data_IF_665779369244
#
_entry.id   IF_665779369244
#
_cell.length_a   1.000
_cell.length_b   1.000
_cell.length_c   1.000
_cell.angle_alpha   90.00
_cell.angle_beta   90.00
_cell.angle_gamma   90.00
#
_symmetry.space_group_name_H-M   'P 1'
#
loop_
_entity.id
_entity.type
_entity.pdbx_description
1 polymer ?
#
# COMPACT_ATOMS: atom_id res chain seq x y z
N UNK A 1 -24.15 7.39 21.36
CA UNK A 1 -23.64 6.86 19.92
C UNK A 1 -24.96 6.08 19.24
N UNK A 2 -25.62 6.42 18.29
CA UNK A 2 -27.17 5.93 17.69
C UNK A 2 -26.75 4.92 17.25
N UNK A 3 -28.06 3.65 17.48
CA UNK A 3 -27.37 2.36 17.02
C UNK A 3 -27.59 2.20 14.91
N UNK A 4 -26.90 1.75 15.27
CA UNK A 4 -26.82 1.10 13.40
C UNK A 4 -26.80 0.08 13.48
N UNK A 5 -27.96 -0.50 12.75
CA UNK A 5 -27.82 -1.80 12.90
C UNK A 5 -27.11 -2.14 11.54
N UNK A 6 -25.89 -3.14 11.85
CA UNK A 6 -25.04 -3.31 11.33
C UNK A 6 -25.05 -4.94 11.31
N UNK A 7 -24.99 -5.61 10.00
CA UNK A 7 -25.24 -6.74 9.91
C UNK A 7 -23.83 -7.35 9.37
N UNK A 8 -23.88 -8.17 9.28
CA UNK A 8 -22.21 -8.95 8.92
C UNK A 8 -22.68 -10.30 7.91
N UNK A 9 -22.40 -10.73 6.81
CA UNK A 9 -22.66 -11.76 5.73
C UNK A 9 -20.88 -12.20 5.69
N UNK A 10 -20.88 -13.43 5.25
CA UNK A 10 -19.59 -13.92 5.26
C UNK A 10 -19.62 -15.53 4.43
N UNK A 11 -19.07 -15.63 3.59
CA UNK A 11 -18.59 -16.99 2.55
C UNK A 11 -17.28 -17.22 2.77
N UNK A 12 -16.86 -18.26 3.05
CA UNK A 12 -15.47 -18.95 3.19
C UNK A 12 -14.97 -19.32 1.63
N UNK A 13 -16.37 -20.23 0.88
CA UNK A 13 -16.15 -20.28 -0.65
C UNK A 13 -17.30 -19.37 -1.14
N UNK A 14 -16.94 -19.20 -2.20
CA UNK A 14 -17.94 -18.54 -3.45
C UNK A 14 -17.32 -18.25 -4.46
N UNK A 15 -17.59 -18.18 -5.45
CA UNK A 15 -17.31 -17.92 -7.19
C UNK A 15 -15.90 -16.69 -6.98
N UNK A 16 -15.49 -15.74 -6.04
CA UNK A 16 -14.93 -14.98 -5.99
C UNK A 16 -13.87 -15.47 -5.08
N UNK A 17 -13.49 -16.47 -4.54
CA UNK A 17 -13.19 -17.50 -2.97
C UNK A 17 -14.04 -16.24 -1.62
N UNK A 18 -13.24 -15.95 -0.77
CA UNK A 18 -13.55 -15.94 0.84
C UNK A 18 -14.43 -14.32 0.39
N UNK A 19 -15.43 -13.83 1.00
CA UNK A 19 -16.04 -12.50 1.36
C UNK A 19 -16.70 -12.14 2.02
N UNK A 20 -16.38 -11.05 2.72
CA UNK A 20 -17.02 -10.55 4.24
C UNK A 20 -18.32 -9.13 3.50
N UNK A 21 -19.19 -9.14 3.53
CA UNK A 21 -19.82 -8.17 3.63
C UNK A 21 -20.56 -7.40 4.84
N UNK A 22 -20.43 -6.48 5.27
CA UNK A 22 -21.20 -5.53 6.18
C UNK A 22 -21.60 -4.42 5.70
N UNK A 23 -23.36 -4.39 6.43
CA UNK A 23 -24.15 -3.77 5.71
C UNK A 23 -24.90 -2.90 6.54
N UNK A 24 -24.85 -1.85 7.08
CA UNK A 24 -25.74 -1.30 8.30
C UNK A 24 -27.09 0.14 7.16
N UNK A 25 -27.47 0.08 8.16
CA UNK A 25 -28.71 1.02 7.33
C UNK A 25 -29.30 1.91 8.97
N UNK A 26 -29.40 3.28 8.44
CA UNK A 26 -29.53 4.22 9.54
C UNK A 26 -31.16 4.40 9.27
N UNK A 27 -31.42 5.28 10.59
CA UNK A 27 -32.49 5.63 10.52
C UNK A 27 -33.44 6.39 9.32
N UNK A 28 -32.64 7.16 8.45
CA UNK A 28 -33.15 8.19 7.21
C UNK A 28 -33.41 6.65 6.33
N UNK A 29 -32.82 5.64 6.22
CA UNK A 29 -33.08 4.58 5.20
C UNK A 29 -31.81 4.53 4.44
N UNK A 30 -30.28 5.60 4.84
CA UNK A 30 -29.57 5.22 3.92
C UNK A 30 -28.55 3.87 4.04
N UNK A 31 -28.12 3.56 3.14
CA UNK A 31 -27.50 1.98 3.46
C UNK A 31 -26.21 2.01 3.13
N UNK A 32 -25.26 1.50 3.73
CA UNK A 32 -24.08 1.74 3.46
C UNK A 32 -23.43 0.50 3.56
N UNK A 33 -22.85 0.03 2.54
CA UNK A 33 -22.23 -1.67 2.52
C UNK A 33 -20.70 -1.40 2.04
N UNK A 34 -20.05 -2.25 2.49
CA UNK A 34 -18.60 -2.64 3.08
C UNK A 34 -18.89 -3.91 2.34
N UNK A 35 -17.72 -4.54 1.23
CA UNK A 35 -17.46 -5.30 0.63
C UNK A 35 -16.04 -5.66 1.11
N UNK A 36 -15.52 -7.00 1.20
CA UNK A 36 -14.69 -7.34 1.68
C UNK A 36 -14.38 -8.61 0.97
N UNK A 37 -13.43 -8.55 -0.26
CA UNK A 37 -12.90 -9.86 -0.89
C UNK A 37 -11.50 -9.71 -1.45
N UNK A 38 -10.71 -11.27 -1.80
CA UNK A 38 -9.47 -11.16 -2.23
C UNK A 38 -8.93 -9.83 -2.81
N UNK A 39 -9.54 -9.31 -3.89
CA UNK A 39 -9.21 -8.06 -4.31
C UNK A 39 -8.84 -6.48 -3.97
N UNK A 40 -9.57 -6.80 -2.69
CA UNK A 40 -10.16 -5.35 -1.95
C UNK A 40 -10.77 -5.12 -1.10
N UNK A 41 -10.98 -3.73 -0.55
CA UNK A 41 -12.46 -3.52 -0.34
C UNK A 41 -13.27 -2.03 -0.85
N UNK A 42 -14.23 -2.77 -0.64
CA UNK A 42 -15.29 -1.69 -1.58
C UNK A 42 -16.87 -0.87 -0.65
N UNK A 43 -16.65 0.34 -0.70
CA UNK A 43 -17.32 0.60 -0.15
C UNK A 43 -18.15 1.54 -0.86
N UNK A 44 -19.80 1.46 -0.59
CA UNK A 44 -21.03 1.89 -1.52
C UNK A 44 -21.67 2.66 -0.31
N UNK A 45 -22.60 3.60 -0.70
CA UNK A 45 -23.12 4.49 0.02
C UNK A 45 -25.14 4.95 -1.03
N UNK A 46 -25.67 4.25 -0.41
CA UNK A 46 -27.07 4.70 -1.35
C UNK A 46 -27.94 5.84 -0.36
N UNK A 47 -28.40 6.04 -0.70
CA UNK A 47 -29.42 6.88 -0.13
C UNK A 47 -31.04 6.12 -0.16
N UNK A 48 -32.12 6.72 0.89
CA UNK A 48 -32.99 5.74 1.04
C UNK A 48 -33.98 5.86 -0.14
N UNK A 49 -33.66 6.37 -0.71
CA UNK A 49 -34.55 6.59 -2.26
C UNK A 49 -34.29 5.64 -2.90
N UNK A 50 -32.97 4.81 -3.41
CA UNK A 50 -33.00 4.27 -3.94
C UNK A 50 -33.17 2.49 -3.68
N UNK A 51 -33.70 1.95 -3.25
CA UNK A 51 -34.08 1.17 -2.87
C UNK A 51 -35.97 0.76 -2.69
N UNK A 52 -36.70 0.36 -3.46
CA UNK A 52 -37.94 0.09 -3.19
C UNK A 52 -38.01 -1.19 -2.52
N UNK A 53 -38.89 -0.77 -1.34
CA UNK A 53 -39.77 -1.82 -0.30
C UNK A 53 -40.64 -2.84 -1.23
N UNK A 54 -40.85 -3.61 -1.47
CA UNK A 54 -41.60 -4.40 -2.12
C UNK A 54 -42.81 -4.49 -1.88
N UNK A 55 -43.87 -4.09 -2.63
CA UNK A 55 -45.36 -4.18 -1.27
C UNK A 55 -45.77 -5.46 -1.10
N UNK A 56 -45.86 -6.51 -1.75
CA UNK A 56 -46.17 -7.93 -1.05
C UNK A 56 -45.26 -7.97 -0.22
N UNK A 57 -44.20 -7.56 0.52
CA UNK A 57 -43.35 -7.64 2.15
C UNK A 57 -44.54 -6.28 2.86
N UNK A 58 -44.82 -5.77 2.28
CA UNK A 58 -46.31 -4.89 3.23
C UNK A 58 -47.15 -5.43 3.85
N UNK A 59 -47.35 -6.49 2.32
CA UNK A 59 -49.21 -7.02 2.79
C UNK A 59 -49.06 -8.36 3.30
N UNK A 60 -47.55 -9.26 3.29
CA UNK A 60 -47.58 -10.21 3.94
C UNK A 60 -47.15 -10.19 5.64
N UNK A 61 -46.81 -9.06 5.96
CA UNK A 61 -46.13 -8.92 7.30
C UNK A 61 -47.43 -7.67 7.86
N UNK A 62 -48.31 -8.17 7.85
CA UNK A 62 -49.76 -7.41 8.89
C UNK A 62 -49.39 -7.85 10.12
N UNK A 63 -48.75 -6.92 10.62
CA UNK A 63 -49.27 -6.82 12.23
C UNK A 63 -48.56 -7.12 13.53
N UNK A 64 -47.49 -7.89 13.15
CA UNK A 64 -46.57 -8.46 14.46
C UNK A 64 -45.15 -8.37 14.23
N UNK A 65 -44.41 -7.85 12.81
CA UNK A 65 -43.11 -7.81 12.45
C UNK A 65 -42.90 -6.05 11.88
N UNK A 66 -43.31 -4.91 12.06
CA UNK A 66 -43.08 -3.72 12.52
C UNK A 66 -41.69 -3.33 12.74
N UNK A 67 -41.01 -4.62 13.26
CA UNK A 67 -39.61 -4.37 14.25
C UNK A 67 -38.34 -4.88 12.99
N UNK A 68 -38.74 -5.49 11.75
CA UNK A 68 -38.12 -6.29 11.41
C UNK A 68 -36.95 -5.75 10.33
N UNK A 69 -36.29 -4.79 10.30
CA UNK A 69 -35.76 -4.27 9.53
C UNK A 69 -34.23 -4.29 9.49
N UNK A 70 -34.06 -5.23 10.80
CA UNK A 70 -32.81 -6.48 11.03
C UNK A 70 -32.87 -7.32 10.64
N UNK A 71 -34.32 -8.19 9.98
CA UNK A 71 -33.73 -9.50 9.51
C UNK A 71 -32.52 -9.63 7.95
N UNK A 72 -31.80 -10.95 8.44
CA UNK A 72 -30.55 -10.84 7.60
C UNK A 72 -31.25 -11.10 6.23
N UNK A 73 -32.72 -11.73 6.15
CA UNK A 73 -33.52 -12.22 4.64
C UNK A 73 -33.61 -10.84 4.24
N UNK A 74 -33.65 -9.24 4.69
CA UNK A 74 -34.30 -8.01 4.21
C UNK A 74 -32.96 -7.71 3.97
N UNK A 75 -31.19 -7.59 4.69
CA UNK A 75 -30.35 -6.97 4.44
C UNK A 75 -29.94 -7.82 2.95
N UNK A 76 -30.20 -9.36 2.75
CA UNK A 76 -29.60 -10.28 1.59
C UNK A 76 -30.39 -9.66 0.79
N UNK A 77 -31.72 -9.33 0.89
CA UNK A 77 -32.45 -8.96 -0.81
C UNK A 77 -32.24 -7.64 -0.73
N UNK A 78 -31.67 -6.42 0.25
CA UNK A 78 -30.85 -4.93 -0.80
C UNK A 78 -29.94 -5.32 -1.06
N UNK A 79 -28.70 -6.29 -0.67
CA UNK A 79 -27.52 -6.54 -1.26
C UNK A 79 -27.56 -7.18 -2.71
N UNK A 80 -28.38 -8.02 -2.84
CA UNK A 80 -29.13 -8.71 -4.80
C UNK A 80 -29.56 -7.50 -5.48
N UNK A 81 -30.22 -6.05 -4.96
CA UNK A 81 -30.69 -5.04 -5.45
C UNK A 81 -29.65 -4.20 -5.94
N UNK A 82 -28.73 -3.96 -4.83
CA UNK A 82 -27.68 -2.86 -5.12
C UNK A 82 -26.12 -3.32 -5.50
N UNK A 83 -25.83 -4.68 -5.44
CA UNK A 83 -24.88 -4.72 -5.54
C UNK A 83 -24.63 -6.92 -6.39
N UNK A 84 -25.59 -6.26 -7.64
CA UNK A 84 -25.12 -7.81 -8.45
C UNK A 84 -24.41 -8.74 -8.37
N UNK A 85 -23.11 -7.97 -8.55
CA UNK A 85 -21.95 -8.79 -8.71
C UNK A 85 -21.40 -9.59 -7.58
N UNK A 86 -22.43 -9.78 -6.34
CA UNK A 86 -21.59 -10.57 -5.12
C UNK A 86 -22.65 -11.76 -5.45
N UNK A 87 -21.89 -13.02 -4.96
CA UNK A 87 -22.80 -13.93 -4.77
C UNK A 87 -23.27 -14.55 -4.30
N UNK A 88 -24.58 -13.59 -3.61
CA UNK A 88 -25.05 -13.53 -2.71
C UNK A 88 -26.15 -14.88 -1.88
N UNK A 89 -26.13 -16.00 -2.77
CA UNK A 89 -26.22 -17.23 -2.51
C UNK A 89 -25.45 -18.00 -1.42
N UNK A 90 -24.58 -17.65 -1.70
CA UNK A 90 -22.91 -18.05 -0.47
C UNK A 90 -22.94 -17.32 0.74
N UNK A 91 -23.54 -16.28 0.73
CA UNK A 91 -23.25 -15.49 2.12
C UNK A 91 -24.18 -15.65 3.34
N UNK A 92 -23.76 -16.15 4.41
CA UNK A 92 -24.47 -16.55 5.51
C UNK A 92 -23.96 -15.33 6.56
N UNK A 93 -25.75 -15.30 7.32
CA UNK A 93 -25.16 -14.44 8.43
C UNK A 93 -24.37 -14.49 9.45
N UNK A 94 -23.38 -13.75 9.78
CA UNK A 94 -22.60 -14.02 10.94
C UNK A 94 -23.12 -13.00 12.28
N UNK A 95 -22.99 -13.58 13.53
CA UNK A 95 -23.68 -12.99 14.39
C UNK A 95 -22.09 -12.78 15.61
N UNK A 96 -21.33 -13.31 15.08
CA UNK A 96 -20.18 -13.13 16.14
C UNK A 96 -19.91 -11.90 16.54
N UNK A 97 -19.75 -11.74 17.69
CA UNK A 97 -19.32 -10.01 18.25
C UNK A 97 -18.23 -9.43 17.99
N UNK A 98 -17.38 -10.24 17.90
CA UNK A 98 -15.72 -10.24 17.82
C UNK A 98 -15.04 -10.04 16.49
N UNK A 99 -16.37 -10.38 15.20
CA UNK A 99 -16.13 -10.47 13.97
C UNK A 99 -15.74 -9.02 13.52
N UNK A 100 -16.21 -7.75 13.49
CA UNK A 100 -15.71 -6.24 12.98
C UNK A 100 -14.85 -5.75 13.81
N UNK A 101 -14.05 -6.36 15.12
CA UNK A 101 -13.40 -6.02 15.69
C UNK A 101 -12.17 -6.84 14.88
N UNK A 102 -12.23 -7.96 14.57
CA UNK A 102 -11.19 -9.05 14.10
C UNK A 102 -10.94 -8.56 12.59
N UNK A 103 -11.94 -8.14 11.64
CA UNK A 103 -12.25 -7.16 10.06
C UNK A 103 -11.32 -6.22 10.43
N UNK A 104 -11.62 -5.08 11.91
CA UNK A 104 -10.56 -3.51 11.45
C UNK A 104 -9.36 -4.24 11.79
N UNK A 105 -8.69 -5.41 12.59
CA UNK A 105 -7.15 -5.36 12.74
C UNK A 105 -6.32 -6.34 11.60
N UNK A 106 -7.35 -7.21 10.73
CA UNK A 106 -7.32 -7.30 9.64
C UNK A 106 -6.97 -6.39 9.04
N UNK A 107 -7.45 -5.19 8.75
CA UNK A 107 -7.57 -4.24 7.97
C UNK A 107 -6.50 -3.29 7.96
N UNK A 108 -6.19 -3.19 9.56
CA UNK A 108 -5.23 -2.59 9.57
C UNK A 108 -3.62 -3.33 9.54
N UNK A 109 -3.70 -4.34 9.97
CA UNK A 109 -2.39 -5.32 9.26
C UNK A 109 -2.28 -4.98 8.08
N UNK A 110 -2.76 -4.65 6.92
CA UNK A 110 -2.97 -4.42 5.84
C UNK A 110 -2.63 -2.97 5.18
N UNK A 111 -2.02 -1.73 6.05
CA UNK A 111 -1.96 -0.38 6.54
C UNK A 111 -0.13 -0.86 6.30
N UNK A 112 0.29 -0.50 4.82
CA UNK A 112 2.01 -0.30 4.83
C UNK A 112 1.90 1.16 5.53
N UNK A 113 2.73 1.18 6.48
CA UNK A 113 3.81 2.10 6.90
C UNK A 113 4.96 2.02 7.49
N UNK A 114 5.73 1.25 6.45
CA UNK A 114 6.87 1.18 6.21
C UNK A 114 7.38 1.06 5.22
N UNK A 115 8.42 1.98 4.49
CA UNK A 115 8.19 1.58 3.29
C UNK A 115 10.55 1.93 3.24
N UNK A 116 10.69 0.97 1.83
CA UNK A 116 12.23 1.01 1.61
C UNK A 116 12.28 1.32 0.27
N UNK A 117 13.75 2.47 0.13
CA UNK A 117 13.98 3.01 -1.06
C UNK A 117 15.33 2.76 -1.17
N UNK A 118 15.56 2.83 -2.52
CA UNK A 118 16.68 2.47 -2.85
C UNK A 118 17.46 4.00 -3.06
N UNK A 119 18.62 4.24 -3.15
CA UNK A 119 19.57 5.49 -3.29
C UNK A 119 20.31 4.82 -4.58
N UNK A 120 20.81 5.71 -5.33
CA UNK A 120 21.89 5.21 -6.31
C UNK A 120 22.43 7.00 -6.50
N UNK A 121 24.01 7.39 -6.20
CA UNK A 121 24.48 8.15 -7.00
C UNK A 121 25.28 7.97 -7.96
N UNK A 122 25.30 9.12 -9.33
CA UNK A 122 25.62 8.54 -10.56
C UNK A 122 26.63 9.63 -10.42
N UNK A 123 28.34 9.54 -10.64
CA UNK A 123 29.11 10.59 -10.86
C UNK A 123 29.37 10.90 -12.43
N UNK A 124 30.01 11.99 -12.33
CA UNK A 124 30.26 12.55 -13.75
C UNK A 124 30.74 11.19 -14.65
N UNK A 125 29.80 11.16 -15.78
CA UNK A 125 30.05 10.40 -16.97
C UNK A 125 29.23 9.03 -16.74
N UNK A 126 28.81 8.50 -15.67
CA UNK A 126 27.41 7.66 -15.26
C UNK A 126 26.77 7.97 -16.01
N UNK A 127 25.92 6.51 -16.19
CA UNK A 127 24.77 7.23 -16.71
C UNK A 127 24.19 5.64 -16.53
N UNK A 128 24.27 4.79 -16.29
CA UNK A 128 23.82 3.70 -16.06
C UNK A 128 23.50 3.35 -14.56
N UNK A 129 22.14 2.85 -14.12
CA UNK A 129 22.23 2.37 -12.48
C UNK A 129 23.30 1.44 -12.16
N UNK A 130 23.58 0.65 -12.68
CA UNK A 130 24.85 -0.19 -12.06
C UNK A 130 26.08 0.02 -12.02
N UNK A 131 26.50 1.33 -12.80
CA UNK A 131 27.38 2.44 -12.34
C UNK A 131 27.55 2.42 -11.13
N UNK A 132 26.73 3.23 -10.68
CA UNK A 132 25.95 3.87 -9.45
C UNK A 132 26.47 2.80 -8.48
N UNK A 133 25.93 1.65 -8.22
CA UNK A 133 25.85 0.61 -7.67
C UNK A 133 27.56 0.42 -7.05
N UNK A 134 28.42 0.93 -7.93
CA UNK A 134 29.74 0.35 -7.89
C UNK A 134 30.50 1.50 -6.91
N UNK A 135 30.07 3.05 -6.71
CA UNK A 135 30.69 4.06 -6.10
C UNK A 135 30.21 3.80 -4.41
N UNK A 136 31.27 4.40 -3.77
CA UNK A 136 31.61 4.00 -2.14
C UNK A 136 31.21 4.76 -1.64
N UNK A 137 31.04 4.75 -0.32
CA UNK A 137 31.06 6.31 0.43
C UNK A 137 32.47 7.10 0.03
N UNK A 138 33.64 6.61 -0.28
CA UNK A 138 34.53 7.45 -0.06
C UNK A 138 34.30 8.19 -1.88
N UNK A 139 34.07 8.01 -2.72
CA UNK A 139 32.78 8.62 -3.98
C UNK A 139 31.73 10.21 -3.40
N UNK A 140 31.22 9.87 -2.50
CA UNK A 140 30.03 10.71 -1.79
C UNK A 140 30.52 12.31 -2.31
N UNK A 141 29.97 13.17 -2.59
CA UNK A 141 30.18 14.11 -2.84
C UNK A 141 29.51 15.09 -1.53
N UNK A 142 29.96 16.62 -1.26
CA UNK A 142 29.04 17.31 -0.42
C UNK A 142 27.79 17.29 -0.62
N UNK A 143 27.63 17.77 -1.90
CA UNK A 143 25.93 17.71 -2.12
C UNK A 143 25.48 16.67 -2.21
N UNK A 144 25.23 15.36 -2.41
CA UNK A 144 25.08 14.08 -2.09
C UNK A 144 24.46 13.97 -0.93
N UNK A 145 25.68 14.26 0.15
CA UNK A 145 25.79 14.15 1.62
C UNK A 145 24.41 14.86 2.08
N UNK A 146 24.39 16.36 1.69
CA UNK A 146 23.51 17.34 1.72
C UNK A 146 21.86 16.71 1.46
N UNK A 147 21.68 16.05 0.47
CA UNK A 147 20.91 15.53 -0.29
C UNK A 147 20.30 14.48 0.69
N UNK A 148 21.41 13.80 1.32
CA UNK A 148 21.03 12.28 1.86
C UNK A 148 20.34 13.08 3.18
N UNK A 149 21.49 14.03 4.20
CA UNK A 149 20.49 15.06 5.17
C UNK A 149 19.35 15.33 5.05
N UNK A 150 18.98 16.12 3.74
CA UNK A 150 17.60 16.58 3.24
C UNK A 150 16.38 14.92 3.14
N UNK A 151 16.76 14.15 2.80
CA UNK A 151 16.32 13.18 3.07
C UNK A 151 15.44 12.16 3.89
N UNK A 152 16.95 12.40 5.29
CA UNK A 152 16.00 12.04 6.60
C UNK A 152 17.46 12.11 7.55
N UNK A 153 17.76 11.43 8.63
CA UNK A 153 18.36 11.50 9.79
C UNK A 153 19.68 10.17 9.69
N UNK A 154 20.85 9.97 9.61
CA UNK A 154 21.80 9.34 9.60
C UNK A 154 21.51 8.28 10.35
N UNK A 155 21.44 7.03 10.51
CA UNK A 155 21.79 5.94 11.58
C UNK A 155 22.39 5.22 11.91
N UNK A 156 22.86 5.10 12.74
CA UNK A 156 23.86 3.95 12.84
C UNK A 156 23.10 2.12 13.33
N UNK A 157 23.51 1.25 12.31
CA UNK A 157 22.58 0.34 12.18
C UNK A 157 22.61 -0.68 13.37
N UNK A 158 24.04 -0.74 13.65
CA UNK A 158 24.50 -1.62 15.14
C UNK A 158 23.22 -1.67 16.36
N UNK A 159 22.33 -2.11 16.51
CA UNK A 159 21.53 -1.86 17.78
C UNK A 159 20.03 -0.94 17.33
N UNK A 160 19.88 -0.44 16.12
CA UNK A 160 18.84 0.37 15.35
C UNK A 160 17.92 -0.38 16.05
N UNK A 161 16.87 0.09 16.93
CA UNK A 161 15.40 -0.31 17.11
C UNK A 161 14.24 0.13 16.40
N UNK A 162 14.20 0.53 15.10
CA UNK A 162 13.12 1.12 14.29
C UNK A 162 13.09 0.47 13.59
N UNK A 163 12.37 0.46 11.46
CA UNK A 163 12.06 -0.20 10.86
C UNK A 163 13.35 -0.40 10.03
N UNK A 164 13.62 -1.93 10.45
CA UNK A 164 15.38 -1.64 9.34
C UNK A 164 15.41 -2.22 7.93
N UNK A 165 14.13 -2.59 7.34
CA UNK A 165 14.16 -2.62 6.31
C UNK A 165 15.03 -4.08 5.10
N UNK A 166 15.33 -4.80 6.26
CA UNK A 166 16.28 -5.88 6.29
C UNK A 166 17.91 -5.71 6.15
N UNK A 167 17.99 -4.52 6.68
CA UNK A 167 19.41 -4.62 6.70
C UNK A 167 19.67 -4.82 8.15
N UNK A 168 21.06 -5.18 8.69
CA UNK A 168 21.87 -5.90 9.35
C UNK A 168 21.97 -4.69 10.42
N UNK A 169 21.45 -5.19 12.17
CA UNK A 169 21.77 -4.37 12.59
C UNK A 169 22.26 -5.19 14.13
N UNK A 170 23.18 -6.14 13.96
CA UNK A 170 24.00 -6.69 14.63
C UNK A 170 25.78 -7.07 14.15
N UNK A 171 25.79 -7.23 13.22
CA UNK A 171 27.14 -7.78 12.45
C UNK A 171 27.38 -7.20 11.01
N UNK A 172 26.68 -5.78 10.98
CA UNK A 172 27.09 -4.54 9.77
C UNK A 172 27.78 -5.32 9.14
N UNK A 173 27.01 -5.99 8.44
CA UNK A 173 26.95 -6.96 7.06
C UNK A 173 26.49 -6.23 6.06
N UNK A 174 25.49 -5.36 5.99
CA UNK A 174 24.77 -4.37 4.82
C UNK A 174 25.34 -2.87 5.70
N UNK A 175 26.54 -2.85 6.18
CA UNK A 175 27.18 -1.94 6.43
C UNK A 175 26.60 -0.95 7.69
N UNK A 176 27.02 0.07 8.07
CA UNK A 176 27.18 0.31 9.49
C UNK A 176 26.49 1.64 9.70
N UNK A 177 25.99 2.17 8.48
CA UNK A 177 25.19 3.29 8.43
C UNK A 177 24.22 3.17 7.48
N UNK A 178 23.52 4.02 7.81
CA UNK A 178 22.03 4.30 6.57
C UNK A 178 21.12 5.38 7.04
N UNK A 179 20.21 5.99 6.29
CA UNK A 179 19.55 7.39 6.24
C UNK A 179 18.37 6.22 6.55
N UNK A 180 17.51 7.60 7.64
CA UNK A 180 16.34 6.99 7.90
C UNK A 180 15.36 8.20 8.06
N UNK A 181 14.18 8.16 7.89
CA UNK A 181 12.80 8.85 8.71
C UNK A 181 11.90 8.72 9.15
N UNK A 182 10.94 9.44 10.00
CA UNK A 182 9.49 8.52 10.18
C UNK A 182 8.69 10.18 9.86
N UNK A 183 8.17 9.93 8.78
CA UNK A 183 7.16 10.98 8.28
C UNK A 183 5.98 10.86 8.93
N UNK A 184 4.81 11.77 9.51
CA UNK A 184 3.32 11.48 9.67
C UNK A 184 3.30 9.72 10.18
N UNK A 185 4.21 9.48 10.77
CA UNK A 185 3.94 7.57 11.22
C UNK A 185 4.35 6.91 10.17
N UNK A 186 4.94 7.06 9.05
CA UNK A 186 5.00 6.45 7.99
C UNK A 186 6.65 6.20 7.91
N UNK A 187 7.41 4.78 8.24
CA UNK A 187 8.59 4.95 8.37
C UNK A 187 9.47 4.86 7.13
N UNK A 188 10.48 5.26 7.13
CA UNK A 188 11.34 5.34 5.78
C UNK A 188 12.94 5.11 5.75
N UNK A 189 13.47 3.85 5.45
CA UNK A 189 14.93 3.54 5.93
C UNK A 189 14.96 3.20 3.98
N UNK A 190 16.51 4.10 3.92
CA UNK A 190 17.11 4.03 2.74
C UNK A 190 18.33 3.28 1.92
N UNK A 191 18.03 2.28 1.56
CA UNK A 191 19.36 1.42 1.04
C UNK A 191 20.03 2.30 -0.08
N UNK A 192 21.04 3.14 0.33
CA UNK A 192 22.12 3.85 -0.02
C UNK A 192 23.18 3.09 -0.51
N UNK A 193 23.15 2.83 -1.33
CA UNK A 193 24.51 2.12 -2.45
C UNK A 193 25.94 2.85 -1.85
N UNK A 194 26.12 3.63 -1.88
CA UNK A 194 27.39 4.07 -1.44
C UNK A 194 27.67 4.03 0.25
N UNK A 195 26.87 3.54 1.08
CA UNK A 195 26.95 3.30 2.52
C UNK A 195 26.90 2.06 2.54
N UNK A 196 26.61 1.09 1.68
CA UNK A 196 26.28 -0.10 1.58
C UNK A 196 27.94 -0.89 1.48
N UNK A 197 28.59 -1.80 1.90
CA UNK A 197 29.65 -2.84 1.88
C UNK A 197 29.69 -2.65 0.27
N UNK A 198 30.99 -2.23 -0.40
CA UNK A 198 31.52 -2.49 -1.69
C UNK A 198 32.18 -3.82 -1.55
N UNK A 199 32.12 -4.44 -2.90
CA UNK A 199 33.14 -5.36 -3.10
C UNK A 199 33.89 -5.58 -4.36
N UNK A 200 35.43 -5.21 -4.12
CA UNK A 200 35.58 -4.80 -5.37
C UNK A 200 36.07 -5.54 -6.22
N UNK A 201 35.79 -7.52 -5.81
CA UNK A 201 35.85 -8.05 -6.77
C UNK A 201 34.58 -8.89 -7.64
N UNK A 202 33.64 -7.98 -7.28
CA UNK A 202 31.95 -8.60 -7.70
C UNK A 202 32.16 -7.13 -8.52
N UNK A 203 31.95 -7.85 -9.79
CA UNK A 203 32.05 -6.58 -10.85
C UNK A 203 30.52 -6.08 -11.01
N UNK A 204 29.02 -6.89 -10.37
CA UNK A 204 28.19 -6.55 -10.57
C UNK A 204 27.51 -6.22 -9.18
N UNK A 205 28.18 -6.40 -8.12
CA UNK A 205 28.18 -5.90 -6.83
C UNK A 205 26.47 -6.60 -6.36
N UNK A 206 26.54 -7.88 -6.39
CA UNK A 206 25.43 -8.36 -6.31
C UNK A 206 24.78 -7.99 -5.14
N UNK A 207 25.52 -7.88 -3.76
CA UNK A 207 24.67 -8.04 -2.42
C UNK A 207 24.57 -6.47 -2.61
N UNK A 208 24.85 -5.67 -3.12
CA UNK A 208 23.93 -3.81 -3.06
C UNK A 208 22.83 -4.08 -4.06
N UNK A 209 22.79 -5.10 -5.33
CA UNK A 209 22.15 -5.27 -6.40
C UNK A 209 20.66 -5.78 -5.62
N UNK A 210 21.04 -6.97 -4.55
CA UNK A 210 19.77 -7.47 -4.05
C UNK A 210 19.04 -7.02 -3.17
N UNK A 211 20.00 -6.05 -2.57
CA UNK A 211 18.61 -5.04 -1.54
C UNK A 211 18.27 -3.73 -2.44
N UNK A 212 18.98 -3.03 -3.25
CA UNK A 212 18.29 -1.79 -4.53
C UNK A 212 17.42 -2.32 -5.25
N UNK A 213 17.92 -3.19 -5.88
CA UNK A 213 17.02 -4.12 -6.91
C UNK A 213 15.30 -4.94 -6.93
N UNK A 214 15.09 -5.01 -5.48
CA UNK A 214 14.55 -5.50 -4.92
C UNK A 214 13.17 -4.36 -4.14
N UNK A 215 13.91 -3.03 -4.22
CA UNK A 215 13.38 -2.33 -3.87
C UNK A 215 12.08 -1.63 -4.91
N UNK A 216 11.47 -0.85 -4.26
CA UNK A 216 9.83 -0.42 -5.75
C UNK A 216 10.41 0.38 -6.03
N UNK A 217 11.00 1.65 -5.77
CA UNK A 217 11.39 3.06 -6.09
C UNK A 217 12.68 3.24 -5.67
N UNK A 218 13.55 3.34 -6.51
CA UNK A 218 14.95 3.77 -6.14
C UNK A 218 14.75 5.58 -6.85
N UNK A 219 15.63 6.30 -5.72
CA UNK A 219 16.21 7.63 -6.44
C UNK A 219 17.28 7.54 -6.77
N UNK A 220 17.35 8.24 -7.96
CA UNK A 220 19.31 8.20 -8.66
C UNK A 220 19.36 10.18 -8.32
N UNK A 221 20.68 10.14 -7.88
CA UNK A 221 20.97 11.11 -7.64
C UNK A 221 22.01 11.12 -8.99
N UNK A 222 22.26 12.50 -9.37
CA UNK A 222 22.91 12.53 -10.30
C UNK A 222 23.72 13.67 -10.30
N UNK A 223 25.66 13.58 -10.14
CA UNK A 223 26.27 14.56 -10.18
C UNK A 223 26.63 15.40 -11.24
N UNK A 224 26.32 16.39 -11.89
CA UNK A 224 26.40 17.53 -12.90
C UNK A 224 27.36 17.60 -13.43
N UNK A 225 27.22 17.14 -14.67
CA UNK A 225 28.33 17.72 -15.91
C UNK A 225 27.40 17.62 -16.95
N UNK A 226 27.22 18.99 -17.53
CA UNK A 226 26.66 19.22 -18.92
C UNK A 226 25.60 18.40 -19.75
N UNK A 227 24.25 18.68 -19.51
CA UNK A 227 22.94 18.44 -20.16
C UNK A 227 22.82 16.72 -20.89
N UNK A 228 23.19 16.05 -19.90
CA UNK A 228 22.95 14.65 -20.52
C UNK A 228 22.12 14.56 -19.65
N UNK A 229 21.04 13.95 -20.61
CA UNK A 229 20.16 12.85 -19.41
C UNK A 229 20.09 11.68 -18.78
N UNK A 230 20.40 11.23 -17.86
CA UNK A 230 20.42 9.97 -17.32
C UNK A 230 19.53 8.96 -18.25
N UNK A 231 19.80 7.95 -19.11
CA UNK A 231 19.45 6.55 -19.87
C UNK A 231 18.57 6.22 -20.05
N UNK A 232 16.97 7.11 -19.27
CA UNK A 232 16.28 6.43 -19.08
C UNK A 232 15.39 5.73 -19.73
N UNK A 233 15.94 4.63 -21.54
CA UNK A 233 15.60 3.80 -21.89
C UNK A 233 16.21 2.20 -21.33
N UNK A 234 17.20 2.77 -20.42
CA UNK A 234 17.14 1.70 -19.76
C UNK A 234 15.78 1.39 -18.55
N UNK A 235 15.35 2.50 -17.89
CA UNK A 235 13.96 2.37 -17.37
C UNK A 235 12.90 2.50 -17.62
N UNK A 236 12.42 2.78 -18.93
CA UNK A 236 11.46 3.05 -19.96
C UNK A 236 10.89 4.35 -20.14
N UNK A 237 11.76 5.40 -19.60
CA UNK A 237 10.39 6.96 -19.68
C UNK A 237 11.22 8.41 -20.48
N UNK A 238 10.74 9.09 -20.71
CA UNK A 238 11.32 10.64 -21.04
C UNK A 238 11.14 11.89 -19.90
N UNK A 239 12.13 11.65 -18.82
CA UNK A 239 11.13 12.78 -17.67
C UNK A 239 11.98 12.27 -16.37
N UNK A 240 12.06 13.27 -15.24
CA UNK A 240 12.76 13.41 -14.05
C UNK A 240 12.05 11.87 -13.40
N UNK A 241 11.40 11.12 -14.00
CA UNK A 241 10.59 9.93 -13.29
C UNK A 241 10.68 9.34 -14.33
N UNK A 242 11.39 7.90 -13.97
CA UNK A 242 11.25 6.26 -14.57
C UNK A 242 9.76 5.83 -14.14
N UNK A 243 9.19 4.90 -14.85
CA UNK A 243 8.25 4.27 -14.24
C UNK A 243 8.29 3.13 -15.18
N UNK A 244 8.27 2.18 -14.82
CA UNK A 244 8.11 0.75 -15.22
C UNK A 244 6.55 0.15 -15.92
N UNK A 245 6.28 -0.26 -17.16
CA UNK A 245 4.83 -0.44 -17.98
C UNK A 245 4.28 -1.15 -16.92
N UNK A 246 3.03 -0.38 -17.13
CA UNK A 246 1.63 -1.35 -16.29
C UNK A 246 1.51 -0.78 -15.06
N UNK A 247 2.35 0.16 -14.81
CA UNK A 247 2.06 1.28 -13.41
C UNK A 247 1.08 2.55 -13.63
N UNK A 248 0.40 2.36 -12.97
CA UNK A 248 -0.93 3.43 -13.33
C UNK A 248 0.11 5.32 -12.84
N UNK A 249 -0.37 5.98 -13.49
CA UNK A 249 -0.17 7.57 -13.01
C UNK A 249 -0.61 7.79 -11.73
N UNK A 250 0.22 8.19 -10.79
CA UNK A 250 -0.23 8.35 -9.34
C UNK A 250 0.60 9.76 -8.63
N UNK A 251 -0.53 9.88 -7.86
CA UNK A 251 -0.42 11.21 -7.08
C UNK A 251 0.69 11.70 -6.52
N UNK A 252 1.71 13.01 -6.47
CA UNK A 252 0.09 14.45 -6.93
C UNK A 252 1.10 13.96 -8.57
N UNK A 253 -0.10 14.39 -9.32
CA UNK A 253 -0.29 13.82 -10.51
C UNK A 253 0.66 15.35 -11.38
N UNK A 254 0.68 16.12 -11.15
CA UNK A 254 1.49 17.83 -11.26
C UNK A 254 2.80 17.43 -10.20
N UNK A 255 3.72 17.17 -10.19
CA UNK A 255 4.88 17.46 -9.25
C UNK A 255 5.78 18.35 -10.00
N UNK A 256 6.54 19.38 -9.27
CA UNK A 256 7.40 20.01 -10.06
C UNK A 256 8.68 19.29 -9.93
N UNK A 257 9.11 19.90 -11.35
CA UNK A 257 10.28 19.62 -12.31
C UNK A 257 11.64 20.21 -11.47
N UNK A 258 11.31 21.06 -9.93
CA UNK A 258 12.26 21.71 -9.42
C UNK A 258 11.94 21.79 -8.14
N UNK A 259 12.33 20.97 -6.79
CA UNK A 259 12.47 21.34 -5.94
C UNK A 259 13.11 22.15 -4.76
N UNK A 260 13.01 23.01 -3.91
CA UNK A 260 13.51 23.72 -3.15
C UNK A 260 14.03 22.79 -1.94
N UNK A 261 15.33 22.91 -1.23
CA UNK A 261 15.98 22.69 -0.11
C UNK A 261 14.92 22.77 0.92
N UNK A 262 13.56 23.01 0.97
CA UNK A 262 12.54 23.03 2.35
C UNK A 262 12.17 21.59 2.80
N UNK A 263 11.51 21.86 3.55
CA UNK A 263 10.77 20.83 4.23
C UNK A 263 9.25 20.46 3.64
N UNK A 264 8.93 21.49 2.99
CA UNK A 264 7.30 21.54 2.20
C UNK A 264 8.01 20.84 0.98
N UNK A 265 8.84 20.90 0.10
CA UNK A 265 9.42 19.96 -0.91
C UNK A 265 10.08 18.95 -0.46
N UNK A 266 9.98 18.43 0.68
CA UNK A 266 10.34 16.92 0.76
C UNK A 266 9.38 16.42 1.48
N UNK A 267 8.30 17.03 2.02
CA UNK A 267 6.89 16.14 2.37
C UNK A 267 6.89 15.90 1.11
N UNK A 268 6.74 16.88 -0.07
CA UNK A 268 6.20 16.38 -1.60
C UNK A 268 6.32 15.16 -2.01
N UNK A 269 7.91 15.21 -1.74
CA UNK A 269 8.97 14.41 -2.26
C UNK A 269 8.89 13.00 -1.71
N UNK A 270 8.72 12.87 -0.38
CA UNK A 270 8.46 11.94 0.16
C UNK A 270 7.06 11.08 -0.13
N UNK A 271 5.85 11.98 -0.08
CA UNK A 271 4.97 11.52 -0.59
C UNK A 271 4.86 10.79 -2.18
N UNK A 272 5.55 11.44 -2.96
CA UNK A 272 5.57 10.82 -3.91
C UNK A 272 6.33 9.65 -4.20
N UNK A 273 7.38 9.54 -3.34
CA UNK A 273 7.69 8.26 -3.36
C UNK A 273 6.64 6.97 -2.58
N UNK A 274 6.01 7.11 -1.76
CA UNK A 274 5.07 6.66 -1.31
C UNK A 274 4.15 6.56 -2.59
N UNK A 275 3.43 7.12 -2.53
CA UNK A 275 2.27 6.77 -4.02
C UNK A 275 2.97 6.00 -4.94
N UNK A 276 4.42 6.37 -5.57
CA UNK A 276 4.83 5.52 -6.40
C UNK A 276 4.98 4.39 -6.27
N UNK A 277 5.41 3.45 -5.23
CA UNK A 277 5.55 2.29 -4.56
C UNK A 277 3.66 1.84 -4.08
N UNK A 278 3.04 2.42 -3.81
CA UNK A 278 0.89 2.13 -3.77
C UNK A 278 0.73 1.95 -5.27
N UNK A 279 1.37 3.05 -6.01
CA UNK A 279 0.91 2.40 -7.23
C UNK A 279 1.52 1.21 -8.02
N UNK A 280 2.54 0.69 -7.76
CA UNK A 280 3.75 -0.55 -8.03
C UNK A 280 2.22 -2.29 -7.49
N UNK A 281 1.87 -1.49 -6.45
CA UNK A 281 0.88 -2.50 -5.76
C UNK A 281 0.07 -3.20 -6.88
N UNK A 282 -0.79 -1.84 -7.77
CA UNK A 282 -1.74 -1.93 -8.37
C UNK A 282 -1.42 -3.29 -9.52
N UNK A 283 -0.23 -2.87 -10.11
CA UNK A 283 0.51 -3.72 -11.11
C UNK A 283 0.22 -5.39 -10.63
N UNK A 284 -0.06 -5.92 -12.26
CA UNK A 284 -0.10 -7.49 -12.35
C UNK A 284 1.09 -8.42 -11.51
N UNK A 285 1.80 -8.01 -11.12
CA UNK A 285 3.16 -8.93 -10.57
C UNK A 285 2.86 -8.18 -9.48
N UNK A 286 2.51 -7.57 -8.73
CA UNK A 286 2.10 -7.75 -6.98
C UNK A 286 0.85 -7.90 -6.68
N UNK A 287 0.13 -7.37 -7.76
CA UNK A 287 -1.17 -7.78 -7.07
C UNK A 287 -1.76 -9.18 -6.41
N UNK A 288 -1.43 -10.23 -7.62
CA UNK A 288 -1.59 -11.46 -7.14
C UNK A 288 -1.21 -11.85 -6.00
N UNK A 289 0.08 -11.05 -5.08
CA UNK A 289 0.71 -11.41 -4.16
C UNK A 289 -0.18 -11.02 -2.94
N UNK A 290 -0.34 -9.97 -3.26
CA UNK A 290 -0.97 -8.81 -2.19
C UNK A 290 -2.99 -9.57 -1.82
N UNK A 291 -3.14 -10.29 -3.12
CA UNK A 291 -4.78 -11.07 -3.24
C UNK A 291 -4.28 -12.52 -2.53
N UNK A 292 -3.36 -13.62 -2.42
CA UNK A 292 -3.19 -14.54 -1.89
C UNK A 292 -2.98 -13.88 -0.50
N UNK A 293 -2.30 -13.04 0.09
CA UNK A 293 -2.38 -12.52 1.50
C UNK A 293 -3.51 -12.47 1.75
N UNK A 294 -4.43 -11.64 1.27
CA UNK A 294 -5.44 -10.72 1.93
C UNK A 294 -6.52 -11.82 1.77
N UNK A 295 -6.87 -12.78 0.53
CA UNK A 295 -7.40 -14.45 0.85
C UNK A 295 -7.13 -15.06 2.20
N UNK A 296 -6.12 -15.44 2.17
CA UNK A 296 -5.68 -16.23 3.47
C UNK A 296 -6.00 -15.35 5.06
N UNK A 297 -5.70 -13.83 5.39
CA UNK A 297 -6.49 -13.70 6.40
C UNK A 297 -8.10 -13.08 6.15
N UNK A 298 -8.72 -13.18 5.01
CA UNK A 298 -10.21 -13.88 5.17
C UNK A 298 -10.99 -14.35 5.34
N UNK A 299 -9.73 -15.94 5.22
CA UNK A 299 -10.25 -17.46 5.39
C UNK A 299 -10.33 -17.42 7.21
N UNK A 300 -8.75 -17.08 7.29
CA UNK A 300 -9.00 -17.01 8.54
C UNK A 300 -9.56 -16.49 9.76
N UNK A 301 -9.87 -15.22 9.21
CA UNK A 301 -11.12 -14.32 9.87
C UNK A 301 -12.83 -14.72 9.97
N UNK A 302 -13.03 -15.79 8.58
CA UNK A 302 -14.01 -16.07 8.56
C UNK A 302 -14.38 -17.59 9.38
N UNK A 303 -13.61 -18.43 9.41
CA UNK A 303 -12.94 -19.57 9.88
C UNK A 303 -13.19 -19.89 11.35
N UNK A 304 -12.75 -18.92 11.77
CA UNK A 304 -12.63 -18.24 13.39
C UNK A 304 -14.12 -17.51 13.56
N UNK A 305 -14.96 -16.93 13.08
CA UNK A 305 -16.00 -16.58 13.01
C UNK A 305 -17.06 -17.06 13.00
N UNK A 306 -17.43 -18.01 12.04
CA UNK A 306 -18.25 -18.93 11.24
C UNK A 306 -18.89 -19.36 12.64
#
# INVERSE_FOLDING_TARGET
MKELLLSNFVAAQSAQGPIVVSIAIDRKGCVRILIRTTQGSERIEHPSSTHSIPWYRKFFLGGFLFNNSNSPSYHLSILSQLCPAIPIESLEPCHHRDLPRELERMEERQVIRSYKFGVVMLLPGQTLEYQGLTNTKESCTPEFLDFLTWLGEPVQLQGWKGYRAGLDVIGDTTGEKSVYTNWNGYQIMYHCAPLMPFNPKDRHQVERRRFIGNDIVVIVFKEDDDDEQFDLSSVGSRQNLAVKDGIRNFSPLHFPTVLQRDDASRDLFLLKLICGERAAYRAKAFATQLSRTRESLLRDVIETHQ
#
